data_IF_142487275424
#
_entry.id   IF_142487275424
#
_cell.length_a   1.000
_cell.length_b   1.000
_cell.length_c   1.000
_cell.angle_alpha   90.00
_cell.angle_beta   90.00
_cell.angle_gamma   90.00
#
_symmetry.space_group_name_H-M   'P 1'
#
loop_
_entity.id
_entity.type
_entity.pdbx_description
1 polymer ?
#
# COMPACT_ATOMS: atom_id res chain seq x y z
N UNK A 1 -18.03 -4.57 -10.32
CA UNK A 1 -19.50 -5.51 -10.43
C UNK A 1 -18.62 -6.26 -11.89
N UNK A 2 -18.34 -7.54 -11.12
CA UNK A 2 -18.14 -8.52 -12.61
C UNK A 2 -19.36 -9.94 -12.41
N UNK A 3 -19.76 -10.14 -13.65
CA UNK A 3 -20.87 -10.86 -14.04
C UNK A 3 -19.96 -12.37 -14.93
N UNK A 4 -20.22 -13.90 -14.57
CA UNK A 4 -18.82 -14.55 -15.26
C UNK A 4 -19.82 -14.49 -16.45
N UNK A 5 -21.37 -15.25 -16.23
CA UNK A 5 -22.33 -15.01 -17.30
C UNK A 5 -22.45 -13.83 -18.55
N UNK A 6 -22.04 -13.00 -18.43
CA UNK A 6 -22.14 -12.10 -19.53
C UNK A 6 -20.10 -11.68 -19.80
N UNK A 7 -19.42 -12.43 -19.15
CA UNK A 7 -18.25 -12.00 -19.08
C UNK A 7 -17.96 -10.45 -19.11
N UNK A 8 -18.18 -9.85 -18.35
CA UNK A 8 -17.96 -8.52 -18.63
C UNK A 8 -18.07 -8.02 -17.11
N UNK A 9 -17.34 -7.13 -16.34
CA UNK A 9 -16.87 -6.10 -15.72
C UNK A 9 -17.46 -4.67 -15.36
N UNK A 10 -17.99 -4.16 -14.59
CA UNK A 10 -18.28 -2.69 -14.26
C UNK A 10 -17.77 -2.19 -13.12
N UNK A 11 -17.59 -0.88 -13.19
CA UNK A 11 -17.57 -0.21 -11.98
C UNK A 11 -18.38 0.86 -11.79
N UNK A 12 -18.74 0.63 -10.38
CA UNK A 12 -20.68 1.62 -10.07
C UNK A 12 -19.97 2.40 -8.83
N UNK A 13 -20.04 3.91 -9.58
CA UNK A 13 -19.44 4.75 -8.25
C UNK A 13 -20.40 5.54 -7.57
N UNK A 14 -20.62 6.69 -6.76
CA UNK A 14 -21.77 6.54 -6.14
C UNK A 14 -21.57 7.57 -5.30
N UNK A 15 -21.98 8.87 -4.85
CA UNK A 15 -21.95 9.47 -3.97
C UNK A 15 -23.40 10.22 -3.77
N UNK A 16 -23.74 11.40 -2.57
CA UNK A 16 -25.43 11.77 -2.14
C UNK A 16 -25.69 12.13 -3.58
N UNK A 17 -24.96 12.92 -4.33
CA UNK A 17 -25.39 13.30 -5.26
C UNK A 17 -25.60 13.26 -6.85
N UNK A 18 -25.05 11.84 -7.11
CA UNK A 18 -24.38 11.86 -8.50
C UNK A 18 -23.70 10.19 -8.39
N UNK A 19 -24.26 9.57 -9.75
CA UNK A 19 -24.24 8.06 -9.67
C UNK A 19 -23.47 7.86 -11.19
N UNK A 20 -22.59 7.50 -11.14
CA UNK A 20 -21.64 6.99 -12.40
C UNK A 20 -20.94 5.32 -12.51
N UNK A 21 -21.39 5.01 -13.73
CA UNK A 21 -21.05 3.64 -14.45
C UNK A 21 -19.81 3.52 -15.05
N UNK A 22 -19.01 3.59 -14.87
CA UNK A 22 -18.13 2.98 -15.80
C UNK A 22 -17.54 1.99 -16.30
N UNK A 23 -17.07 1.77 -17.61
CA UNK A 23 -17.25 0.39 -18.70
C UNK A 23 -16.00 0.92 -19.73
N UNK A 24 -14.92 -0.14 -19.44
CA UNK A 24 -13.81 -0.09 -20.55
C UNK A 24 -14.35 -0.92 -21.92
N UNK A 25 -14.46 -0.17 -23.08
CA UNK A 25 -14.59 -0.83 -24.55
C UNK A 25 -13.51 -1.35 -24.66
N UNK A 26 -13.49 -2.52 -25.69
CA UNK A 26 -12.39 -2.89 -26.01
C UNK A 26 -10.88 -3.59 -25.14
N UNK A 27 -11.17 -3.77 -24.19
CA UNK A 27 -9.93 -4.16 -23.09
C UNK A 27 -10.52 -5.57 -22.52
N UNK A 28 -9.80 -6.89 -22.35
CA UNK A 28 -9.94 -7.30 -21.75
C UNK A 28 -10.28 -7.25 -19.90
N UNK A 29 -9.64 -5.97 -19.50
CA UNK A 29 -9.27 -5.77 -18.24
C UNK A 29 -10.06 -4.15 -17.88
N UNK A 30 -10.66 -4.29 -16.46
CA UNK A 30 -10.96 -3.00 -15.52
C UNK A 30 -10.13 -2.71 -14.42
N UNK A 31 -9.71 -1.74 -14.43
CA UNK A 31 -8.92 -1.48 -13.37
C UNK A 31 -9.22 -0.77 -12.27
N UNK A 32 -9.82 -0.97 -11.13
CA UNK A 32 -10.34 0.50 -9.87
C UNK A 32 -8.94 0.60 -8.97
N UNK A 33 -9.07 1.49 -8.58
CA UNK A 33 -8.66 2.05 -7.53
C UNK A 33 -9.48 3.16 -6.72
N UNK A 34 -8.98 3.96 -5.65
CA UNK A 34 -9.77 4.59 -4.83
C UNK A 34 -10.53 6.07 -5.84
N UNK A 35 -9.87 6.19 -6.64
CA UNK A 35 -10.48 7.42 -7.23
C UNK A 35 -11.51 7.01 -8.11
N UNK A 36 -12.44 8.40 -8.69
CA UNK A 36 -13.36 7.99 -9.32
C UNK A 36 -13.14 8.22 -11.04
N UNK A 37 -13.63 7.36 -11.57
CA UNK A 37 -13.07 6.61 -13.07
C UNK A 37 -14.09 7.40 -14.45
N UNK A 38 -15.78 7.76 -13.89
CA UNK A 38 -16.62 7.59 -14.81
C UNK A 38 -17.03 9.01 -15.66
N UNK A 39 -17.03 9.34 -16.32
CA UNK A 39 -17.36 10.94 -16.70
C UNK A 39 -18.11 11.69 -16.03
N UNK A 40 -18.81 11.11 -15.42
CA UNK A 40 -19.88 11.74 -14.11
C UNK A 40 -19.23 12.89 -13.03
N UNK A 41 -17.86 12.18 -12.74
CA UNK A 41 -16.88 12.48 -12.22
C UNK A 41 -16.02 13.30 -12.53
N UNK A 42 -15.56 13.69 -13.78
CA UNK A 42 -14.75 14.02 -14.61
C UNK A 42 -14.17 15.76 -14.10
N UNK A 43 -15.34 16.44 -13.74
CA UNK A 43 -15.72 17.64 -13.51
C UNK A 43 -15.27 17.64 -11.76
N UNK A 44 -15.41 16.35 -11.16
CA UNK A 44 -15.58 16.88 -9.78
C UNK A 44 -14.27 17.40 -8.58
N UNK A 45 -14.49 18.68 -8.60
CA UNK A 45 -13.24 18.92 -7.66
C UNK A 45 -12.76 17.93 -6.64
N UNK A 46 -13.36 16.97 -6.02
CA UNK A 46 -13.45 16.54 -4.47
C UNK A 46 -12.51 15.61 -5.57
N UNK A 47 -12.73 14.59 -6.85
CA UNK A 47 -11.89 13.19 -6.95
C UNK A 47 -10.61 13.96 -7.92
N UNK A 48 -11.37 14.73 -8.79
CA UNK A 48 -9.56 15.31 -9.05
C UNK A 48 -8.39 15.79 -7.98
N UNK A 49 -8.97 16.54 -6.79
CA UNK A 49 -7.89 16.77 -5.73
C UNK A 49 -7.66 15.20 -5.16
N UNK A 50 -8.28 14.06 -5.06
CA UNK A 50 -8.12 12.66 -5.01
C UNK A 50 -7.00 11.65 -5.81
N UNK A 51 -7.23 12.52 -7.40
CA UNK A 51 -6.40 11.57 -7.92
C UNK A 51 -5.10 12.87 -7.80
N UNK A 52 -4.75 14.20 -7.77
CA UNK A 52 -3.76 14.88 -7.61
C UNK A 52 -3.14 14.27 -6.76
N UNK A 53 -3.60 14.55 -5.24
CA UNK A 53 -2.59 14.56 -4.16
C UNK A 53 -2.43 13.01 -3.43
N UNK A 54 -3.37 11.85 -3.53
CA UNK A 54 -3.47 10.97 -2.84
C UNK A 54 -2.41 9.79 -3.99
N UNK A 55 -2.05 8.81 -3.23
CA UNK A 55 -1.62 7.21 -3.90
C UNK A 55 -2.06 6.26 -5.00
N UNK A 56 -3.47 7.18 -4.98
CA UNK A 56 -4.52 5.98 -5.79
C UNK A 56 -4.79 6.21 -7.18
N UNK A 57 -3.94 7.61 -8.12
CA UNK A 57 -3.71 7.35 -9.67
C UNK A 57 -2.16 7.29 -9.90
N UNK A 58 -1.47 7.03 -8.39
CA UNK A 58 -0.08 6.26 -8.68
C UNK A 58 -0.04 4.84 -8.78
N UNK A 59 -1.23 3.76 -7.63
CA UNK A 59 -1.20 2.44 -7.37
C UNK A 59 -1.95 2.10 -9.07
N UNK A 60 -2.48 2.93 -9.37
CA UNK A 60 -3.40 2.32 -10.88
C UNK A 60 -2.58 2.80 -11.84
N UNK A 61 -1.32 3.71 -12.25
CA UNK A 61 -0.21 3.42 -13.22
C UNK A 61 0.79 2.09 -12.70
N UNK A 62 1.15 1.96 -11.45
CA UNK A 62 1.67 0.71 -11.14
C UNK A 62 0.50 -0.68 -11.69
N UNK A 63 -0.34 -0.66 -11.54
CA UNK A 63 -1.03 -1.91 -12.04
C UNK A 63 -1.19 -1.76 -13.46
N UNK A 64 -1.23 -0.84 -14.38
CA UNK A 64 -1.39 -0.45 -15.41
C UNK A 64 0.31 -0.89 -16.20
N UNK A 65 1.52 -0.81 -15.64
CA UNK A 65 2.48 -1.29 -15.81
C UNK A 65 2.66 -2.67 -15.66
N UNK A 66 2.49 -2.87 -14.30
CA UNK A 66 2.76 -4.77 -13.93
C UNK A 66 1.27 -5.61 -14.94
N UNK A 67 0.35 -5.30 -15.24
CA UNK A 67 -0.06 -6.05 -16.26
C UNK A 67 -0.18 -5.76 -17.71
N UNK A 68 1.12 -4.80 -18.60
CA UNK A 68 1.35 -4.59 -19.70
C UNK A 68 2.20 -5.82 -20.10
N UNK A 69 2.74 -6.23 -18.60
CA UNK A 69 4.09 -7.69 -19.21
C UNK A 69 3.63 -8.70 -19.14
N UNK A 70 2.24 -8.84 -19.05
CA UNK A 70 1.31 -10.13 -18.74
C UNK A 70 0.57 -10.66 -19.70
N UNK A 71 0.31 -11.86 -20.55
CA UNK A 71 -0.31 -12.04 -21.48
C UNK A 71 -2.13 -12.27 -21.11
N UNK A 72 -1.58 -13.42 -20.25
CA UNK A 72 -2.46 -14.34 -19.40
C UNK A 72 -2.47 -13.95 -18.02
N UNK A 73 -3.33 -13.96 -17.33
CA UNK A 73 -3.65 -13.65 -15.75
C UNK A 73 -4.43 -15.35 -15.59
N UNK A 74 -2.92 -15.54 -14.16
CA UNK A 74 -3.63 -16.52 -13.60
C UNK A 74 -3.52 -16.38 -11.98
N UNK A 75 -4.06 -17.08 -11.32
CA UNK A 75 -4.03 -16.64 -9.39
C UNK A 75 -3.08 -16.19 -9.15
N UNK A 76 -2.01 -16.85 -9.12
CA UNK A 76 -0.57 -17.40 -8.83
C UNK A 76 0.32 -15.72 -9.29
N UNK A 77 0.19 -15.85 -10.67
CA UNK A 77 0.03 -13.94 -11.16
C UNK A 77 -0.84 -12.89 -10.20
N UNK A 78 -1.84 -12.99 -10.64
CA UNK A 78 -2.13 -12.22 -9.65
C UNK A 78 -2.24 -11.83 -8.03
N UNK A 79 -1.80 -13.18 -7.23
CA UNK A 79 -1.23 -12.76 -6.44
C UNK A 79 0.31 -12.51 -6.47
N UNK A 80 1.19 -12.55 -7.13
CA UNK A 80 2.05 -11.78 -7.37
C UNK A 80 1.74 -10.50 -7.57
N UNK A 81 1.31 -9.78 -8.30
CA UNK A 81 0.81 -8.67 -8.57
C UNK A 81 0.35 -8.12 -7.25
N UNK A 82 -0.50 -8.67 -6.25
CA UNK A 82 -0.92 -8.16 -5.55
C UNK A 82 -0.40 -7.67 -4.04
N UNK A 83 1.02 -9.03 -4.05
CA UNK A 83 2.24 -8.92 -3.54
C UNK A 83 2.91 -7.55 -2.96
N UNK A 84 3.34 -6.95 -4.62
CA UNK A 84 4.29 -6.01 -5.49
C UNK A 84 4.26 -4.56 -4.18
N UNK A 85 5.43 -4.87 -3.77
CA UNK A 85 6.15 -3.54 -3.23
C UNK A 85 6.72 -2.97 -3.38
N UNK A 86 7.12 -2.33 -5.12
CA UNK A 86 7.80 -1.51 -5.44
C UNK A 86 6.76 -0.28 -6.31
N UNK A 87 7.87 0.87 -6.16
CA UNK A 87 7.31 1.58 -6.83
C UNK A 87 7.23 1.77 -8.57
N UNK A 88 6.37 2.51 -8.98
CA UNK A 88 6.81 2.78 -10.74
C UNK A 88 8.34 2.23 -11.15
N UNK A 89 8.35 1.65 -12.36
CA UNK A 89 9.56 0.65 -12.79
C UNK A 89 10.34 0.34 -11.38
N UNK A 90 9.85 -0.44 -10.59
CA UNK A 90 10.42 -0.97 -9.68
C UNK A 90 11.45 -0.46 -8.79
N UNK A 91 10.81 1.00 -9.11
CA UNK A 91 11.97 1.66 -7.79
C UNK A 91 11.46 1.36 -6.45
N UNK A 92 12.91 1.05 -5.56
CA UNK A 92 12.94 1.13 -4.14
C UNK A 92 12.01 2.31 -3.51
N UNK A 93 10.91 1.54 -3.03
CA UNK A 93 9.93 3.43 -2.41
C UNK A 93 9.77 3.36 -0.51
N UNK A 94 10.47 1.89 -0.19
CA UNK A 94 10.55 1.72 0.93
C UNK A 94 9.37 1.35 1.80
N UNK A 95 9.38 0.18 2.46
CA UNK A 95 8.16 -0.39 3.04
C UNK A 95 7.62 -0.09 3.98
N UNK A 96 6.28 -0.10 3.35
CA UNK A 96 4.87 0.99 4.41
C UNK A 96 4.50 1.90 3.78
N UNK A 97 5.36 2.22 2.47
CA UNK A 97 5.04 3.12 1.62
C UNK A 97 3.43 3.23 0.47
N UNK A 98 2.33 3.49 0.77
CA UNK A 98 1.40 3.74 0.56
C UNK A 98 1.39 3.97 -1.34
N UNK A 99 2.28 4.22 -1.61
CA UNK A 99 2.42 4.22 -3.23
C UNK A 99 2.73 2.52 -4.04
N UNK A 100 3.08 2.11 -2.77
CA UNK A 100 3.06 0.28 -3.36
C UNK A 100 1.68 -0.31 -3.41
N UNK A 101 1.39 -1.30 -4.22
CA UNK A 101 0.27 -2.33 -4.16
C UNK A 101 0.17 -3.04 -3.18
N UNK A 102 1.21 -3.25 -2.10
CA UNK A 102 1.23 -4.01 -0.97
C UNK A 102 2.04 -3.02 -0.43
N UNK A 103 1.28 -2.15 0.69
CA UNK A 103 2.05 -1.34 1.47
C UNK A 103 2.10 -1.72 3.06
N UNK A 104 2.37 -3.40 2.85
CA UNK A 104 2.34 -4.20 4.05
C UNK A 104 2.19 -3.41 5.42
N UNK A 105 0.23 -3.18 4.71
CA UNK A 105 -0.87 -2.62 6.10
C UNK A 105 -1.90 -3.53 5.97
N UNK A 106 -2.69 -3.43 4.81
CA UNK A 106 -3.62 -4.12 4.05
C UNK A 106 -3.54 -6.02 4.87
N UNK A 107 -4.85 -5.89 5.57
CA UNK A 107 -4.48 -7.34 6.58
C UNK A 107 -5.17 -8.37 5.61
N UNK A 108 -5.98 -8.36 4.40
CA UNK A 108 -6.22 -9.28 3.22
C UNK A 108 -6.52 -9.03 2.17
N UNK A 109 -5.98 -9.86 1.07
CA UNK A 109 -6.85 -10.20 -0.06
C UNK A 109 -7.18 -11.06 -0.42
N UNK A 110 -8.21 -10.90 -1.62
CA UNK A 110 -8.96 -12.00 -2.09
C UNK A 110 -8.51 -11.97 -3.85
N UNK A 111 -8.62 -13.31 -4.31
CA UNK A 111 -8.64 -13.88 -6.04
C UNK A 111 -9.79 -14.79 -6.26
N UNK A 112 -10.52 -14.12 -7.22
CA UNK A 112 -11.54 -14.46 -7.60
C UNK A 112 -11.67 -15.06 -8.87
N UNK A 113 -12.17 -16.60 -8.94
CA UNK A 113 -12.30 -16.95 -10.79
C UNK A 113 -13.42 -17.14 -10.57
N UNK A 114 -14.85 -16.02 -11.57
CA UNK A 114 -15.99 -16.22 -11.43
C UNK A 114 -16.51 -17.15 -12.23
N UNK A 115 -15.64 -17.55 -12.75
CA UNK A 115 -16.57 -19.10 -13.73
C UNK A 115 -16.17 -20.34 -13.41
N UNK A 116 -15.05 -20.08 -12.55
CA UNK A 116 -14.73 -21.80 -12.16
C UNK A 116 -15.45 -21.74 -10.89
N UNK A 117 -15.88 -20.94 -9.89
CA UNK A 117 -16.31 -20.43 -8.64
C UNK A 117 -15.21 -20.84 -7.52
N UNK A 118 -14.05 -20.82 -7.97
CA UNK A 118 -12.50 -20.56 -6.75
C UNK A 118 -12.77 -19.29 -6.21
N UNK A 119 -12.30 -18.83 -4.95
CA UNK A 119 -11.84 -17.95 -4.00
C UNK A 119 -10.80 -18.09 -3.36
N UNK A 120 -9.64 -17.56 -3.45
CA UNK A 120 -7.91 -17.10 -2.78
C UNK A 120 -8.53 -16.22 -1.83
N UNK A 121 -7.98 -16.68 -0.72
CA UNK A 121 -7.86 -15.81 0.68
C UNK A 121 -7.05 -15.47 1.05
N UNK A 122 -5.83 -14.59 1.01
CA UNK A 122 -4.81 -14.75 1.94
C UNK A 122 -4.71 -14.63 3.37
N UNK A 123 -3.56 -15.59 4.20
CA UNK A 123 -3.41 -15.43 5.28
C UNK A 123 -2.68 -14.74 6.17
N UNK A 124 -2.63 -14.52 7.38
CA UNK A 124 -1.73 -13.50 7.88
C UNK A 124 0.37 -13.96 7.71
N UNK A 125 0.81 -13.08 6.97
CA UNK A 125 1.17 -11.62 7.47
C UNK A 125 0.78 -10.93 6.49
N UNK A 126 -0.66 -10.10 6.52
CA UNK A 126 -0.96 -8.83 5.20
C UNK A 126 -1.45 -10.34 3.95
N UNK A 127 -0.53 -9.54 3.13
CA UNK A 127 -1.02 -10.27 2.02
C UNK A 127 0.37 -11.36 1.50
N UNK A 128 1.24 -11.53 2.27
CA UNK A 128 2.24 -12.54 2.02
C UNK A 128 1.66 -14.13 2.33
N UNK A 129 1.05 -13.87 3.55
CA UNK A 129 0.54 -15.31 3.80
C UNK A 129 -0.10 -16.24 2.90
N UNK A 130 0.05 -17.49 2.82
CA UNK A 130 -1.03 -18.41 2.21
C UNK A 130 -1.90 -17.88 1.73
N UNK A 131 -2.29 -17.75 0.35
CA UNK A 131 -3.69 -17.79 -0.29
C UNK A 131 -4.57 -19.16 -0.02
N UNK A 132 -5.76 -19.08 0.56
CA UNK A 132 -5.77 -20.45 0.68
C UNK A 132 -6.96 -20.51 -0.32
N UNK A 133 -7.11 -21.39 -1.07
CA UNK A 133 -8.20 -21.79 -2.13
C UNK A 133 -9.58 -22.36 -1.36
N UNK A 134 -11.07 -21.66 -1.73
CA UNK A 134 -12.22 -22.23 -1.50
C UNK A 134 -13.09 -22.70 -2.31
N UNK A 135 -13.08 -23.47 -2.94
CA UNK A 135 -14.47 -24.26 -3.82
C UNK A 135 -16.21 -23.90 -3.32
N UNK A 136 -16.08 -23.08 -4.53
CA UNK A 136 -17.96 -22.18 -4.15
C UNK A 136 -18.69 -23.11 -4.46
N UNK A 137 -18.61 -24.38 -5.55
CA UNK A 137 -19.23 -25.12 -6.09
C UNK A 137 -20.00 -26.28 -5.13
N UNK A 138 -18.36 -26.67 -3.78
CA UNK A 138 -18.82 -27.64 -2.34
C UNK A 138 -19.33 -27.04 -1.75
N UNK A 139 -18.52 -25.61 -1.60
CA UNK A 139 -19.30 -25.17 -0.50
C UNK A 139 -21.33 -24.31 -0.27
N UNK A 140 -21.65 -24.15 -1.95
CA UNK A 140 -22.79 -23.98 -1.99
C UNK A 140 -23.58 -25.47 -2.52
N UNK A 141 -22.70 -26.67 -2.35
CA UNK A 141 -23.89 -27.95 -3.02
C UNK A 141 -24.75 -28.64 -2.26
N UNK A 142 -25.20 -28.18 -0.99
CA UNK A 142 -25.92 -28.49 -0.16
C UNK A 142 -25.50 -29.81 0.38
N UNK A 143 -24.29 -30.11 0.55
CA UNK A 143 -23.69 -31.28 1.36
C UNK A 143 -23.88 -30.55 2.64
N UNK A 144 -23.69 -31.87 3.57
CA UNK A 144 -22.99 -31.89 5.28
C UNK A 144 -21.75 -31.82 4.82
N UNK A 145 -20.82 -30.13 4.90
CA UNK A 145 -19.55 -30.06 4.72
C UNK A 145 -18.46 -30.16 6.53
N UNK A 146 -18.12 -31.05 6.43
CA UNK A 146 -17.26 -30.94 7.23
C UNK A 146 -16.51 -30.14 7.46
N UNK A 147 -15.90 -29.16 9.14
CA UNK A 147 -15.28 -27.62 8.88
C UNK A 147 -14.05 -27.78 8.64
N UNK A 148 -13.33 -29.10 8.45
CA UNK A 148 -12.01 -29.14 7.52
C UNK A 148 -11.93 -29.30 6.00
N UNK A 149 -12.74 -29.39 5.61
CA UNK A 149 -13.01 -29.51 4.41
C UNK A 149 -13.42 -28.43 3.20
N UNK A 150 -13.35 -27.30 3.43
CA UNK A 150 -13.81 -26.18 2.86
C UNK A 150 -12.86 -25.93 1.79
N UNK A 151 -11.02 -26.48 2.61
CA UNK A 151 -10.15 -25.29 1.42
C UNK A 151 -9.54 -26.37 0.63
N UNK A 152 -9.40 -26.54 -0.65
CA UNK A 152 -8.60 -26.76 -1.72
C UNK A 152 -7.09 -26.95 -1.38
N UNK A 153 -6.51 -27.44 -0.81
CA UNK A 153 -5.04 -27.13 -0.34
C UNK A 153 -3.99 -27.40 -1.62
N UNK A 154 -4.58 -28.49 -2.73
CA UNK A 154 -3.92 -28.91 -4.05
C UNK A 154 -3.66 -27.06 -4.60
N UNK A 155 -4.85 -26.56 -4.51
CA UNK A 155 -4.90 -24.74 -5.16
C UNK A 155 -4.38 -23.89 -4.70
N UNK A 156 -3.83 -24.09 -3.18
CA UNK A 156 -3.52 -22.96 -2.53
C UNK A 156 -2.36 -22.41 -3.10
N UNK A 157 -1.97 -20.70 -3.11
CA UNK A 157 -0.82 -20.52 -3.40
C UNK A 157 0.20 -20.20 -2.19
N UNK A 158 1.66 -20.76 -2.19
CA UNK A 158 2.38 -20.78 -0.93
C UNK A 158 2.15 -18.52 -0.75
N UNK A 159 2.80 -19.48 1.15
CA UNK A 159 3.34 -17.81 0.97
C UNK A 159 4.36 -17.38 0.56
N UNK A 160 4.45 -15.59 0.25
CA UNK A 160 5.74 -15.47 -0.37
C UNK A 160 7.07 -15.26 0.53
N UNK A 161 7.94 -16.00 0.02
CA UNK A 161 8.86 -16.16 0.58
C UNK A 161 9.54 -14.60 1.54
N UNK A 162 9.11 -13.50 0.71
CA UNK A 162 9.49 -12.34 1.48
C UNK A 162 9.11 -11.91 3.05
N UNK A 163 7.85 -12.70 3.40
CA UNK A 163 7.70 -12.97 4.79
C UNK A 163 8.69 -13.78 5.73
N UNK A 164 9.87 -13.77 5.57
CA UNK A 164 10.80 -14.64 6.12
C UNK A 164 12.20 -14.38 5.98
N UNK A 165 11.95 -13.30 5.53
CA UNK A 165 13.33 -12.41 5.05
C UNK A 165 13.79 -11.53 6.25
N UNK A 166 15.26 -10.68 6.12
CA UNK A 166 15.68 -9.87 7.00
C UNK A 166 14.95 -8.67 6.34
N UNK A 167 14.60 -8.66 5.59
CA UNK A 167 14.02 -6.96 5.20
C UNK A 167 12.74 -7.34 5.59
N UNK A 168 11.86 -7.91 5.84
CA UNK A 168 10.69 -7.99 6.56
C UNK A 168 10.80 -7.85 8.01
N UNK A 169 11.83 -8.40 8.43
CA UNK A 169 11.86 -8.31 9.98
C UNK A 169 12.58 -6.83 10.36
N UNK A 170 13.21 -6.42 9.34
CA UNK A 170 13.75 -4.61 9.86
C UNK A 170 12.14 -3.74 9.47
N UNK A 171 11.55 -3.91 8.64
CA UNK A 171 10.47 -3.30 8.35
C UNK A 171 9.52 -3.40 9.51
N UNK A 172 9.12 -4.73 10.22
CA UNK A 172 8.74 -4.92 11.73
C UNK A 172 9.05 -4.08 12.62
N UNK A 173 10.41 -4.18 12.57
CA UNK A 173 11.05 -3.48 13.53
C UNK A 173 11.27 -1.91 13.54
N UNK A 174 11.22 -1.66 12.06
CA UNK A 174 10.95 -0.21 11.96
C UNK A 174 9.93 0.10 11.98
N UNK A 175 8.62 -0.27 11.96
CA UNK A 175 7.00 0.11 12.31
C UNK A 175 7.09 0.39 14.11
N UNK A 176 7.96 -0.62 14.63
CA UNK A 176 7.52 -0.32 16.06
C UNK A 176 8.18 0.52 16.57
N UNK A 177 9.83 0.70 15.92
CA UNK A 177 10.28 1.56 16.79
C UNK A 177 10.15 3.03 15.98
N UNK A 178 9.28 3.11 15.13
CA UNK A 178 8.31 4.75 14.60
C UNK A 178 7.00 4.99 15.58
N UNK A 179 6.39 4.03 16.22
CA UNK A 179 5.75 4.39 17.20
C UNK A 179 6.13 5.07 18.61
N UNK A 180 7.92 4.31 18.67
CA UNK A 180 8.31 5.20 20.25
C UNK A 180 8.84 6.34 20.08
N UNK A 181 9.23 6.56 18.54
CA UNK A 181 9.21 7.51 18.13
C UNK A 181 8.31 8.84 18.52
N UNK A 182 7.08 8.96 17.79
CA UNK A 182 6.11 9.40 18.14
C UNK A 182 5.68 9.90 19.26
N UNK A 183 5.59 8.58 20.19
CA UNK A 183 5.16 8.81 21.67
C UNK A 183 6.23 9.94 22.08
N UNK A 184 7.09 10.35 21.89
CA UNK A 184 8.47 10.76 22.29
C UNK A 184 8.36 12.12 21.91
N UNK A 185 7.63 12.42 20.57
CA UNK A 185 7.17 13.92 20.35
C UNK A 185 5.85 14.05 20.73
N UNK A 186 5.38 13.62 21.75
CA UNK A 186 3.98 13.67 21.96
C UNK A 186 4.05 14.13 23.44
N UNK A 187 4.76 14.88 23.92
CA UNK A 187 5.46 15.33 25.31
C UNK A 187 5.82 14.00 26.28
N UNK A 188 6.48 12.98 25.88
CA UNK A 188 7.39 11.76 26.66
C UNK A 188 8.64 12.38 26.18
N UNK A 189 9.25 13.12 27.47
CA UNK A 189 10.82 13.42 27.29
C UNK A 189 11.67 11.75 27.22
N UNK A 190 11.71 11.59 26.06
CA UNK A 190 12.55 10.09 25.80
C UNK A 190 13.38 10.30 25.51
N UNK A 191 14.76 9.99 25.82
CA UNK A 191 15.86 10.16 24.96
C UNK A 191 15.97 8.86 24.39
N UNK A 192 16.75 9.11 23.12
CA UNK A 192 17.85 7.78 22.56
C UNK A 192 19.00 7.57 22.58
N UNK A 193 19.58 6.80 23.34
CA UNK A 193 20.91 6.84 22.70
C UNK A 193 21.65 6.64 21.63
N UNK A 194 23.04 7.29 21.56
CA UNK A 194 23.80 7.43 20.38
C UNK A 194 23.46 6.63 19.33
N UNK A 195 23.76 6.62 18.05
CA UNK A 195 23.50 5.69 16.78
C UNK A 195 22.35 5.22 16.81
N UNK A 196 21.17 5.40 17.50
CA UNK A 196 19.53 4.59 17.17
C UNK A 196 18.77 5.66 16.03
N UNK A 197 19.23 6.40 15.86
CA UNK A 197 18.36 7.14 14.22
C UNK A 197 19.55 6.60 13.41
N UNK A 198 20.59 6.07 13.37
CA UNK A 198 21.05 6.13 12.53
C UNK A 198 20.79 4.21 11.86
N UNK A 199 20.64 3.43 13.08
CA UNK A 199 20.33 2.05 12.65
C UNK A 199 19.02 2.09 12.63
N UNK A 200 17.69 3.09 13.08
CA UNK A 200 16.45 3.51 12.93
C UNK A 200 15.90 3.39 11.12
N UNK A 201 17.20 3.95 10.77
CA UNK A 201 16.90 4.66 9.34
C UNK A 201 17.61 3.20 8.67
N UNK A 202 18.65 2.14 8.50
CA UNK A 202 18.68 1.41 8.11
C UNK A 202 18.06 0.17 7.99
N UNK A 203 17.12 0.46 8.66
CA UNK A 203 15.83 -0.69 9.06
C UNK A 203 14.79 -0.39 7.86
N UNK A 204 15.22 0.62 7.50
CA UNK A 204 14.10 1.17 6.12
C UNK A 204 14.42 2.61 5.40
N UNK A 205 15.57 2.00 4.55
CA UNK A 205 16.58 3.67 4.31
C UNK A 205 15.69 4.39 3.01
N UNK A 206 14.82 3.63 2.20
CA UNK A 206 14.09 3.98 1.22
C UNK A 206 12.74 4.54 1.20
N UNK A 207 12.57 4.27 2.74
CA UNK A 207 11.14 5.13 3.29
C UNK A 207 11.33 6.07 3.88
N UNK A 208 10.67 7.28 3.33
CA UNK A 208 10.73 9.33 3.44
C UNK A 208 10.40 9.13 4.93
N UNK A 209 9.65 8.64 5.74
CA UNK A 209 8.95 8.43 6.86
C UNK A 209 10.58 8.23 8.11
N UNK A 210 11.03 7.43 7.78
CA UNK A 210 12.10 7.10 9.15
C UNK A 210 13.06 8.56 9.05
N UNK A 211 13.66 9.05 8.08
CA UNK A 211 14.00 10.99 8.13
C UNK A 211 12.68 11.38 8.54
N UNK A 212 11.55 11.85 8.16
CA UNK A 212 10.91 12.74 8.54
C UNK A 212 10.85 12.09 9.98
N UNK A 213 10.47 11.22 10.68
CA UNK A 213 10.05 11.01 12.59
C UNK A 213 11.75 11.21 13.20
N UNK A 214 12.85 10.79 12.33
CA UNK A 214 14.28 11.60 13.20
C UNK A 214 14.00 12.86 13.00
N UNK A 215 13.40 13.78 12.24
CA UNK A 215 13.83 14.76 11.63
C UNK A 215 12.68 15.99 13.04
N UNK A 216 11.85 15.53 12.83
CA UNK A 216 10.44 15.80 13.94
C UNK A 216 11.17 15.21 15.43
N UNK A 217 11.63 14.62 15.87
CA UNK A 217 12.18 14.53 17.18
C UNK A 217 13.29 15.09 17.55
N UNK A 218 14.34 15.38 16.93
CA UNK A 218 15.24 16.35 16.71
C UNK A 218 15.09 17.86 16.75
N UNK A 219 13.91 18.30 15.61
CA UNK A 219 13.52 19.19 15.69
C UNK A 219 12.83 19.83 17.52
N UNK A 220 11.98 18.67 18.05
CA UNK A 220 11.37 19.16 19.03
C UNK A 220 12.41 18.83 20.18
N UNK A 221 13.66 18.47 20.30
CA UNK A 221 15.14 18.66 20.95
C UNK A 221 15.76 20.15 20.89
N UNK A 222 15.29 20.69 19.73
CA UNK A 222 16.35 21.81 19.29
C UNK A 222 17.17 21.94 19.03
N UNK A 223 17.55 20.39 17.93
CA UNK A 223 18.51 20.42 17.56
C UNK A 223 18.36 19.98 15.78
N UNK A 224 18.32 21.79 15.59
CA UNK A 224 17.92 22.00 14.27
C UNK A 224 18.51 21.85 13.22
N UNK A 225 19.95 21.42 13.13
CA UNK A 225 21.27 20.92 12.14
C UNK A 225 20.86 19.71 12.13
N UNK A 226 20.68 18.94 12.54
CA UNK A 226 20.27 17.58 12.82
C UNK A 226 18.63 17.62 11.51
N UNK A 227 17.83 18.06 12.57
CA UNK A 227 16.58 18.60 11.84
C UNK A 227 16.39 18.59 10.81
N UNK A 228 17.06 19.78 10.18
CA UNK A 228 17.32 20.39 8.78
C UNK A 228 17.91 19.22 8.25
N UNK A 229 19.04 18.60 8.30
CA UNK A 229 19.75 17.45 7.50
C UNK A 229 18.65 16.23 7.21
N UNK A 230 17.69 15.81 8.11
CA UNK A 230 16.64 14.80 8.54
C UNK A 230 15.48 14.95 7.52
N UNK A 231 14.99 16.54 7.14
CA UNK A 231 13.96 16.76 6.43
C UNK A 231 14.53 16.67 4.65
N UNK A 232 15.53 17.47 5.06
CA UNK A 232 16.47 17.71 3.09
C UNK A 232 16.70 16.21 2.99
N UNK A 233 16.86 15.03 3.82
CA UNK A 233 17.05 13.52 3.37
C UNK A 233 15.52 13.28 2.97
N UNK A 234 14.60 13.25 4.35
CA UNK A 234 12.92 12.76 3.58
C UNK A 234 12.36 12.99 2.50
N UNK A 235 12.60 14.25 1.66
CA UNK A 235 12.77 14.86 0.64
C UNK A 235 12.89 14.50 -0.71
N UNK A 236 14.18 13.70 -0.92
CA UNK A 236 14.92 13.18 -2.13
C UNK A 236 14.47 12.09 -1.69
N UNK A 237 13.53 11.17 -0.87
CA UNK A 237 12.75 9.51 -0.74
C UNK A 237 11.47 10.23 -1.35
N UNK A 238 10.96 8.75 -1.90
CA UNK A 238 9.62 8.96 -2.86
C UNK A 238 8.37 9.33 -1.32
N UNK A 239 7.74 10.52 -1.40
CA UNK A 239 6.97 10.88 -0.37
C UNK A 239 5.62 10.50 -1.13
N UNK A 240 4.77 9.78 -0.48
CA UNK A 240 3.60 9.19 -0.41
C UNK A 240 2.50 10.32 -0.97
N UNK A 241 2.11 11.14 -0.59
CA UNK A 241 1.01 12.32 -0.78
C UNK A 241 1.71 13.45 -0.74
N UNK A 242 1.14 14.03 -2.41
CA UNK A 242 1.26 15.90 -1.72
C UNK A 242 1.27 16.45 -0.38
N UNK A 243 0.17 16.11 0.43
CA UNK A 243 0.01 16.57 1.53
C UNK A 243 1.14 16.29 2.63
N UNK A 244 1.74 15.07 2.67
CA UNK A 244 2.91 14.59 3.38
C UNK A 244 4.03 15.58 2.82
N UNK A 245 4.39 15.72 1.49
CA UNK A 245 5.46 16.49 1.08
C UNK A 245 5.49 17.93 1.51
N UNK A 246 4.12 18.46 1.65
CA UNK A 246 4.05 20.00 2.03
C UNK A 246 4.02 19.67 3.77
N UNK A 247 4.12 18.92 4.22
CA UNK A 247 4.14 18.94 5.44
C UNK A 247 5.46 18.64 5.52
N UNK A 248 6.66 17.73 4.84
CA UNK A 248 8.23 17.58 5.09
C UNK A 248 8.42 19.32 4.98
N UNK A 249 7.59 20.38 3.64
CA UNK A 249 8.65 21.22 3.40
C UNK A 249 7.90 22.13 4.90
N UNK A 250 7.07 21.99 5.20
CA UNK A 250 6.77 22.97 6.17
C UNK A 250 7.62 23.14 7.58
N UNK A 251 8.05 21.94 7.89
CA UNK A 251 8.87 21.21 9.10
C UNK A 251 9.99 21.81 8.58
N UNK A 252 10.71 21.45 7.25
CA UNK A 252 11.96 22.14 6.79
C UNK A 252 12.42 23.53 7.29
N UNK A 253 10.91 24.39 6.97
CA UNK A 253 10.73 25.51 6.84
C UNK A 253 11.19 26.35 7.92
N UNK A 254 10.55 25.95 9.07
CA UNK A 254 10.26 26.31 10.45
C UNK A 254 11.36 25.76 11.14
N UNK A 255 12.02 24.96 10.89
CA UNK A 255 13.47 24.49 11.13
C UNK A 255 14.71 25.73 10.70
N UNK A 256 14.64 26.07 8.57
CA UNK A 256 15.73 26.92 8.77
C UNK A 256 15.22 28.49 9.10
N UNK A 257 13.89 28.49 9.84
CA UNK A 257 13.86 29.79 10.14
C UNK A 257 14.61 30.04 12.42
N UNK A 258 14.66 28.76 12.61
CA UNK A 258 15.31 28.82 13.61
C UNK A 258 16.73 28.33 13.84
N UNK A 259 17.37 27.79 12.29
CA UNK A 259 18.65 27.96 12.46
C UNK A 259 19.26 29.72 12.32
N UNK A 260 18.47 30.31 11.37
CA UNK A 260 19.10 31.25 10.86
C UNK A 260 18.90 33.07 11.47
N UNK A 261 18.44 32.43 13.17
CA UNK A 261 18.29 32.88 14.13
C UNK A 261 19.38 32.98 15.28
#
# INVERSE_FOLDING_TARGET
MGSAHDRNAVIIEVSPKNFGVYRVENTSRVLCTNHFQSDVYKDDIKNQKQIEESHSAYRYEKLQELLQEEEKLNPEKIASILRNRSGLKDKSIGYGNEKALNQLLAHHAVIFSPEKKLVWVSSNPYQLGEFVCYDLNEIFSGKDLQPMNFSKSQLNIPRDPFADSEEFENYEISRMLSKEINEATDGRDIAFADGFFPYYQSLNPDFWKVYFLSGKYYYHKKEYAEAKAEFEKALTKEITTIPDRKMVEKYLNKTNKKTNK
#
